data_IF_302233780785
#
_entry.id   IF_302233780785
#
_cell.length_a   1.000
_cell.length_b   1.000
_cell.length_c   1.000
_cell.angle_alpha   90.00
_cell.angle_beta   90.00
_cell.angle_gamma   90.00
#
_symmetry.space_group_name_H-M   'P 1'
#
loop_
_entity.id
_entity.type
_entity.pdbx_description
1 polymer ?
#
# COMPACT_ATOMS: atom_id res chain seq x y z
N UNK A 1 33.12 -48.36 -24.70
CA UNK A 1 33.50 -48.95 -26.12
C UNK A 1 33.06 -48.18 -27.07
N UNK A 2 33.74 -47.68 -28.04
CA UNK A 2 33.33 -46.98 -29.32
C UNK A 2 33.09 -47.17 -30.41
N UNK A 3 32.29 -46.12 -31.02
CA UNK A 3 31.89 -46.46 -32.72
C UNK A 3 31.31 -44.99 -33.05
N UNK A 4 32.20 -44.79 -33.92
CA UNK A 4 32.04 -43.75 -35.12
C UNK A 4 31.09 -44.22 -36.05
N UNK A 5 30.74 -43.59 -37.08
CA UNK A 5 30.77 -42.56 -37.54
C UNK A 5 30.21 -42.43 -39.46
N UNK A 6 29.85 -41.47 -39.75
CA UNK A 6 29.11 -41.02 -40.68
C UNK A 6 28.31 -41.77 -41.63
N UNK A 7 27.71 -41.36 -42.99
CA UNK A 7 27.80 -40.29 -43.81
C UNK A 7 26.35 -40.57 -44.94
N UNK A 8 26.10 -39.33 -44.97
CA UNK A 8 26.14 -38.81 -46.45
C UNK A 8 25.43 -37.40 -46.69
N UNK A 9 25.78 -36.70 -47.02
CA UNK A 9 25.19 -35.67 -47.99
C UNK A 9 24.35 -35.96 -49.16
N UNK A 10 23.36 -35.16 -49.81
CA UNK A 10 23.87 -34.54 -51.12
C UNK A 10 22.03 -34.27 -51.55
N UNK A 11 21.60 -32.86 -51.72
CA UNK A 11 20.80 -32.23 -52.77
C UNK A 11 20.20 -32.58 -53.81
N UNK A 12 18.83 -31.86 -54.02
CA UNK A 12 17.84 -31.49 -54.69
C UNK A 12 19.03 -31.27 -55.93
N UNK A 13 17.83 -31.81 -57.43
CA UNK A 13 17.60 -30.67 -58.55
C UNK A 13 16.50 -30.64 -58.79
N UNK A 14 15.77 -29.51 -58.63
CA UNK A 14 15.35 -28.36 -60.18
C UNK A 14 14.92 -29.36 -61.28
N UNK A 15 13.56 -29.09 -61.25
CA UNK A 15 13.07 -29.44 -62.72
C UNK A 15 12.13 -27.75 -62.98
N UNK A 16 12.69 -27.23 -64.63
CA UNK A 16 12.04 -25.97 -65.09
C UNK A 16 10.43 -25.98 -65.57
N UNK A 17 9.80 -25.07 -65.04
CA UNK A 17 8.99 -24.54 -66.61
C UNK A 17 9.10 -23.03 -66.46
N UNK A 18 8.92 -22.67 -67.70
CA UNK A 18 9.36 -20.98 -68.29
C UNK A 18 8.19 -20.90 -68.23
N UNK A 19 7.74 -19.40 -68.06
CA UNK A 19 7.34 -18.47 -68.41
C UNK A 19 5.86 -18.76 -69.60
N UNK A 20 4.96 -17.74 -69.02
CA UNK A 20 4.72 -16.46 -69.86
C UNK A 20 3.66 -15.59 -69.27
N UNK A 21 3.65 -14.42 -68.93
CA UNK A 21 3.51 -13.42 -68.33
C UNK A 21 4.13 -12.22 -68.49
N UNK A 22 4.24 -10.89 -69.92
CA UNK A 22 4.73 -10.32 -69.61
C UNK A 22 4.11 -8.85 -69.35
N UNK A 23 4.20 -7.78 -68.68
CA UNK A 23 3.96 -6.51 -68.69
C UNK A 23 5.37 -5.90 -67.78
N UNK A 24 5.22 -4.70 -68.80
CA UNK A 24 7.09 -3.63 -68.77
C UNK A 24 6.73 -2.91 -67.84
N UNK A 25 8.00 -2.46 -66.71
CA UNK A 25 8.00 -1.75 -65.87
C UNK A 25 8.59 -0.66 -66.86
N UNK A 26 8.66 0.27 -66.17
CA UNK A 26 9.50 1.56 -66.34
C UNK A 26 9.32 2.53 -65.29
N UNK A 27 10.61 2.33 -63.96
CA UNK A 27 11.65 3.02 -63.67
C UNK A 27 11.09 4.68 -63.23
N UNK A 28 11.61 5.34 -62.23
CA UNK A 28 12.65 5.94 -61.60
C UNK A 28 12.43 6.30 -60.36
N UNK A 29 13.24 6.62 -59.38
CA UNK A 29 14.20 7.38 -58.22
C UNK A 29 13.11 7.66 -56.91
N UNK A 30 13.92 6.62 -55.98
CA UNK A 30 13.78 7.75 -54.34
C UNK A 30 14.93 9.08 -54.32
N UNK A 31 14.50 9.55 -53.76
CA UNK A 31 15.59 10.28 -52.55
C UNK A 31 14.81 10.09 -51.12
N UNK A 32 15.50 9.55 -50.12
CA UNK A 32 15.44 9.39 -48.80
C UNK A 32 14.65 10.85 -47.77
N UNK A 33 14.24 11.13 -47.37
CA UNK A 33 13.25 12.11 -46.45
C UNK A 33 13.38 11.55 -44.77
N UNK A 34 13.94 11.54 -44.14
CA UNK A 34 14.00 10.89 -42.48
C UNK A 34 12.45 11.82 -42.19
N UNK A 35 12.22 10.86 -41.78
CA UNK A 35 10.59 11.98 -40.54
C UNK A 35 11.03 11.74 -39.58
N UNK A 36 11.57 12.80 -39.29
CA UNK A 36 11.85 12.75 -37.17
C UNK A 36 10.63 13.63 -37.05
N UNK A 37 9.82 12.05 -36.46
CA UNK A 37 9.02 12.28 -35.25
C UNK A 37 9.28 12.90 -33.78
N UNK A 38 9.27 13.98 -33.39
CA UNK A 38 9.76 14.39 -32.14
C UNK A 38 9.30 13.17 -31.14
N UNK A 39 10.27 12.66 -30.63
CA UNK A 39 10.03 11.44 -29.32
C UNK A 39 10.01 12.26 -27.95
N UNK A 40 8.52 12.94 -27.82
CA UNK A 40 8.77 13.79 -26.79
C UNK A 40 8.17 12.36 -25.56
N UNK A 41 9.31 11.86 -24.75
CA UNK A 41 8.83 11.03 -23.62
C UNK A 41 8.15 11.91 -22.91
N UNK A 42 6.83 12.16 -22.74
CA UNK A 42 6.06 12.39 -21.77
C UNK A 42 5.70 11.25 -21.21
N UNK A 43 6.68 10.81 -19.51
CA UNK A 43 6.21 9.95 -18.82
C UNK A 43 4.20 10.56 -18.71
N UNK A 44 3.63 9.92 -19.23
CA UNK A 44 2.22 9.94 -18.90
C UNK A 44 1.85 9.26 -17.55
N UNK A 45 2.11 9.88 -16.10
CA UNK A 45 1.50 9.69 -15.37
C UNK A 45 -0.07 9.37 -15.41
N UNK A 46 0.12 7.91 -15.30
CA UNK A 46 -1.72 7.16 -15.29
C UNK A 46 -2.33 7.92 -14.31
N UNK A 47 -2.57 9.40 -14.07
CA UNK A 47 -3.32 10.03 -12.98
C UNK A 47 -4.43 8.79 -12.33
N UNK A 48 -3.92 8.03 -11.42
CA UNK A 48 -5.52 6.97 -11.15
C UNK A 48 -6.60 8.34 -10.73
N UNK A 49 -7.76 8.06 -11.22
CA UNK A 49 -8.88 9.01 -10.88
C UNK A 49 -8.66 9.44 -9.82
N UNK A 50 -8.76 10.09 -9.05
CA UNK A 50 -8.97 10.64 -7.83
C UNK A 50 -10.67 10.04 -7.29
N UNK A 51 -10.32 8.90 -6.36
CA UNK A 51 -11.19 7.15 -5.63
C UNK A 51 -12.16 8.50 -5.69
N UNK A 52 -13.43 7.93 -5.97
CA UNK A 52 -14.10 8.58 -5.35
C UNK A 52 -14.58 8.67 -3.58
N UNK A 53 -15.08 9.67 -3.24
CA UNK A 53 -15.44 9.75 -1.87
C UNK A 53 -14.95 8.99 -0.53
N UNK A 54 -13.93 8.97 0.41
CA UNK A 54 -14.09 7.46 0.83
C UNK A 54 -15.15 7.70 1.69
N UNK A 55 -15.56 6.66 1.84
CA UNK A 55 -16.84 5.95 2.34
C UNK A 55 -16.84 6.77 3.50
N UNK A 56 -17.64 7.44 4.29
CA UNK A 56 -17.37 8.36 5.48
C UNK A 56 -16.98 7.72 6.38
N UNK A 57 -15.53 7.31 6.91
CA UNK A 57 -14.81 6.91 7.81
C UNK A 57 -15.47 7.59 8.84
N UNK A 58 -15.98 6.65 9.98
CA UNK A 58 -16.59 6.74 11.51
C UNK A 58 -16.06 7.98 11.79
N UNK A 59 -16.76 9.06 12.32
CA UNK A 59 -17.04 10.37 12.92
C UNK A 59 -15.13 10.37 13.85
N UNK A 60 -14.74 9.05 14.63
CA UNK A 60 -13.99 8.85 15.36
C UNK A 60 -12.43 8.26 14.16
N UNK A 61 -12.26 8.19 13.43
CA UNK A 61 -11.03 8.15 12.86
C UNK A 61 -9.93 8.97 12.79
N UNK A 62 -8.80 8.72 12.92
CA UNK A 62 -7.98 9.29 13.14
C UNK A 62 -7.87 10.13 11.49
N UNK A 63 -7.20 11.88 12.10
CA UNK A 63 -6.80 12.25 10.68
C UNK A 63 -5.41 11.95 9.90
N UNK A 64 -4.34 11.01 10.59
CA UNK A 64 -3.54 10.53 9.43
C UNK A 64 -3.88 9.26 9.07
N UNK A 65 -5.50 8.44 9.24
CA UNK A 65 -5.96 7.26 8.84
C UNK A 65 -6.74 7.58 7.76
N UNK A 66 -7.17 9.49 7.60
CA UNK A 66 -8.17 9.67 6.64
C UNK A 66 -7.30 10.02 5.33
N UNK A 67 -5.80 10.26 5.32
CA UNK A 67 -4.47 10.23 4.54
C UNK A 67 -4.68 9.14 3.83
N UNK A 68 -5.24 7.96 4.17
CA UNK A 68 -4.60 6.72 3.23
C UNK A 68 -5.43 6.34 2.41
N UNK A 69 -5.33 6.56 1.56
CA UNK A 69 -6.22 5.60 0.25
C UNK A 69 -6.30 3.89 0.77
N UNK A 70 -7.76 3.84 0.36
CA UNK A 70 -8.41 3.05 0.85
C UNK A 70 -8.36 2.28 2.26
N UNK A 71 -8.75 2.99 3.04
CA UNK A 71 -8.23 2.54 4.57
C UNK A 71 -9.30 2.21 5.41
N UNK A 72 -8.69 1.35 5.80
CA UNK A 72 -9.55 0.45 6.53
C UNK A 72 -9.53 0.13 7.98
N UNK A 73 -10.12 -0.11 8.53
CA UNK A 73 -9.83 -0.11 10.36
C UNK A 73 -9.83 -1.92 10.10
N UNK A 74 -8.63 -2.07 10.90
CA UNK A 74 -8.43 -3.66 11.47
C UNK A 74 -7.85 -3.78 12.87
N UNK A 75 -8.83 -4.60 14.17
CA UNK A 75 -8.69 -4.10 14.99
C UNK A 75 -7.99 -2.98 15.67
N UNK A 76 -7.10 -2.82 16.56
CA UNK A 76 -6.45 -1.98 16.54
C UNK A 76 -5.62 -0.99 15.82
N UNK A 77 -5.38 -1.18 14.62
CA UNK A 77 -5.04 -0.67 13.74
C UNK A 77 -5.35 -0.11 12.64
N UNK A 78 -5.32 1.41 11.87
CA UNK A 78 -5.53 1.57 10.23
C UNK A 78 -4.81 0.85 9.17
N UNK A 79 -5.23 0.27 7.75
CA UNK A 79 -4.28 -0.19 6.85
C UNK A 79 -5.05 0.16 5.51
N UNK A 80 -3.88 1.08 5.05
CA UNK A 80 -4.43 1.63 3.24
C UNK A 80 -2.88 1.47 2.76
N UNK A 81 -2.76 2.63 1.66
CA UNK A 81 -1.66 2.88 1.11
C UNK A 81 -1.49 4.31 0.62
N UNK A 82 -0.03 4.32 0.43
CA UNK A 82 0.29 6.23 -0.19
C UNK A 82 0.51 5.81 -1.70
N UNK A 83 0.50 6.48 -2.18
CA UNK A 83 0.93 6.40 -4.16
C UNK A 83 2.48 7.35 -4.42
N UNK A 84 3.10 7.85 -3.17
CA UNK A 84 4.42 8.45 -3.49
C UNK A 84 5.11 8.38 -1.93
N UNK A 85 6.56 8.18 -1.72
CA UNK A 85 7.17 8.37 -0.77
C UNK A 85 7.13 9.72 0.25
N UNK A 86 6.91 10.74 -0.22
CA UNK A 86 6.09 12.12 0.44
C UNK A 86 5.07 12.15 1.27
N UNK A 87 4.03 11.43 0.95
CA UNK A 87 2.53 11.14 1.45
C UNK A 87 2.93 10.17 2.10
N UNK A 88 3.92 8.79 2.27
CA UNK A 88 4.26 8.11 3.23
C UNK A 88 4.62 8.76 4.52
N UNK A 89 5.57 9.36 3.99
CA UNK A 89 6.47 10.06 5.30
C UNK A 89 5.93 11.12 5.73
N UNK A 90 4.81 11.88 5.45
CA UNK A 90 3.47 12.81 5.81
C UNK A 90 2.74 12.06 6.53
N UNK A 91 1.98 10.64 6.28
CA UNK A 91 1.46 10.10 6.97
C UNK A 91 2.22 9.69 8.68
N UNK A 92 3.17 9.07 8.16
CA UNK A 92 4.39 8.31 9.31
C UNK A 92 4.30 9.55 10.29
N UNK A 93 4.61 11.27 9.93
CA UNK A 93 4.87 12.41 10.81
C UNK A 93 3.76 12.19 11.43
N UNK A 94 2.74 12.46 11.16
CA UNK A 94 1.10 12.61 11.61
C UNK A 94 0.79 11.79 12.36
N UNK A 95 1.29 10.28 12.49
CA UNK A 95 0.74 9.27 13.41
C UNK A 95 1.78 9.67 14.19
N UNK A 96 2.96 9.66 14.26
CA UNK A 96 4.15 9.89 15.05
C UNK A 96 3.44 11.26 16.08
N UNK A 97 3.20 12.09 15.47
CA UNK A 97 2.84 13.10 16.27
C UNK A 97 1.85 13.12 17.43
N UNK A 98 0.79 12.28 16.39
CA UNK A 98 -0.65 11.92 17.70
C UNK A 98 -0.76 11.30 18.52
N UNK A 99 0.51 10.23 18.24
CA UNK A 99 0.80 9.03 19.11
C UNK A 99 1.99 9.18 20.16
N UNK A 100 2.97 10.37 20.00
CA UNK A 100 3.86 10.85 20.68
C UNK A 100 4.37 9.26 20.83
N UNK A 101 4.50 8.52 19.76
CA UNK A 101 5.14 7.53 20.03
C UNK A 101 6.55 7.04 19.36
N UNK A 102 8.02 6.44 19.68
CA UNK A 102 9.17 6.67 19.16
C UNK A 102 8.92 5.23 18.43
N UNK A 103 9.51 5.48 16.70
CA UNK A 103 9.71 3.20 15.87
C UNK A 103 10.99 3.16 16.06
N UNK A 104 11.35 2.04 15.60
CA UNK A 104 12.19 1.85 15.27
C UNK A 104 12.48 0.73 14.63
N UNK A 105 13.45 0.52 13.37
CA UNK A 105 13.76 -0.62 12.42
C UNK A 105 14.91 -1.67 13.17
N UNK A 106 14.78 -2.93 13.93
CA UNK A 106 15.57 -4.03 13.40
C UNK A 106 16.60 -4.32 12.40
N UNK A 107 15.94 -4.07 11.48
CA UNK A 107 16.33 -4.99 10.40
C UNK A 107 16.78 -3.40 9.73
N UNK A 108 18.23 -3.76 8.85
CA UNK A 108 18.88 -3.00 7.82
C UNK A 108 18.40 -3.29 6.97
N UNK A 109 18.22 -2.04 6.31
CA UNK A 109 17.53 -2.32 4.41
C UNK A 109 18.54 -3.55 3.83
N UNK A 110 17.79 -4.20 3.17
CA UNK A 110 18.78 -5.01 2.79
C UNK A 110 18.77 -4.77 1.14
N UNK A 111 19.72 -4.74 0.47
CA UNK A 111 19.89 -4.49 -1.22
C UNK A 111 18.20 -4.50 -2.06
N UNK A 112 17.56 -3.75 -2.31
CA UNK A 112 16.38 -4.51 -3.53
C UNK A 112 16.97 -5.30 -4.62
N UNK A 113 16.08 -6.46 -4.64
CA UNK A 113 15.98 -7.42 -5.38
C UNK A 113 14.87 -7.58 -6.32
N UNK A 114 15.52 -7.27 -7.90
CA UNK A 114 14.05 -6.87 -8.91
C UNK A 114 13.33 -8.36 -8.52
N UNK A 115 12.32 -8.16 -8.16
CA UNK A 115 11.22 -9.30 -8.22
C UNK A 115 10.22 -9.15 -9.54
N UNK A 116 10.01 -10.41 -9.90
CA UNK A 116 9.69 -10.97 -11.03
C UNK A 116 8.10 -11.82 -11.08
N UNK A 117 8.22 -12.05 -9.66
CA UNK A 117 6.85 -13.22 -9.08
C UNK A 117 5.66 -12.24 -9.19
N UNK A 118 4.34 -12.24 -9.85
CA UNK A 118 3.40 -11.65 -10.34
C UNK A 118 2.46 -12.31 -8.67
N UNK A 119 1.76 -11.63 -8.07
CA UNK A 119 1.04 -12.05 -6.81
C UNK A 119 -0.02 -11.49 -7.25
N UNK A 120 -1.50 -12.18 -6.28
CA UNK A 120 -2.66 -11.44 -6.16
C UNK A 120 -3.12 -10.44 -4.96
N UNK A 121 -2.79 -11.08 -4.07
CA UNK A 121 -2.61 -10.68 -2.42
C UNK A 121 -1.10 -11.56 -1.74
N UNK A 122 -0.92 -10.47 -0.67
CA UNK A 122 0.28 -10.93 0.14
C UNK A 122 -0.18 -10.59 1.62
N UNK A 123 0.66 -11.02 2.36
CA UNK A 123 0.46 -10.70 4.11
C UNK A 123 0.18 -9.22 4.12
N UNK A 124 0.56 -8.17 3.53
CA UNK A 124 0.47 -6.45 3.71
C UNK A 124 -0.40 -6.29 2.45
N UNK A 125 -0.81 -6.98 1.55
CA UNK A 125 -1.29 -6.49 0.67
C UNK A 125 -2.76 -6.98 0.30
N UNK A 126 -3.89 -6.15 0.26
CA UNK A 126 -5.09 -7.16 0.16
C UNK A 126 -4.86 -7.81 -1.10
N UNK A 127 -5.83 -8.56 -1.15
CA UNK A 127 -6.85 -8.80 -2.67
C UNK A 127 -8.05 -7.52 -3.34
N UNK A 128 -7.19 -7.30 -4.37
CA UNK A 128 -8.31 -5.95 -4.66
C UNK A 128 -8.11 -5.93 -6.15
N UNK A 129 -8.32 -6.97 -6.63
CA UNK A 129 -8.74 -7.51 -8.03
C UNK A 129 -7.22 -7.09 -9.39
N UNK A 130 -6.10 -6.40 -8.24
CA UNK A 130 -5.29 -5.84 -9.03
C UNK A 130 -3.91 -6.37 -9.25
N UNK A 131 -3.44 -7.36 -10.01
CA UNK A 131 -1.63 -8.00 -9.91
C UNK A 131 -0.61 -7.16 -9.40
N UNK A 132 0.32 -7.76 -8.78
CA UNK A 132 1.68 -6.72 -8.39
C UNK A 132 2.84 -7.58 -8.42
N UNK A 133 3.68 -6.93 -8.48
CA UNK A 133 5.39 -7.54 -8.11
C UNK A 133 5.75 -6.48 -6.85
N UNK A 134 7.02 -7.30 -6.10
CA UNK A 134 7.26 -6.64 -5.23
C UNK A 134 8.29 -5.53 -5.46
N UNK A 135 8.50 -4.40 -5.16
CA UNK A 135 9.56 -3.28 -6.18
C UNK A 135 9.98 -2.73 -4.36
N UNK A 136 10.71 -3.72 -4.09
CA UNK A 136 12.12 -3.36 -3.02
C UNK A 136 12.18 -4.72 -2.30
N UNK A 137 12.64 -4.34 -0.96
CA UNK A 137 13.05 -5.74 -0.51
C UNK A 137 12.06 -6.26 0.47
N UNK A 138 12.20 -6.95 1.46
CA UNK A 138 10.91 -7.01 3.07
C UNK A 138 10.87 -6.45 2.85
N UNK A 139 9.55 -6.42 3.79
CA UNK A 139 8.89 -5.48 4.10
C UNK A 139 9.57 -4.74 5.36
N UNK A 140 8.95 -3.59 5.20
CA UNK A 140 9.92 -2.95 6.76
C UNK A 140 8.82 -2.90 7.71
N UNK A 141 9.18 -3.40 8.74
CA UNK A 141 8.70 -3.83 10.03
C UNK A 141 9.45 -2.64 11.28
N UNK A 142 8.58 -1.68 12.06
CA UNK A 142 9.30 -0.69 12.97
C UNK A 142 8.25 -1.16 14.44
N UNK A 143 8.73 -0.92 15.18
CA UNK A 143 8.56 -1.39 16.51
C UNK A 143 8.47 -0.39 17.42
N UNK A 144 7.79 -0.55 18.40
CA UNK A 144 7.56 0.60 19.32
C UNK A 144 9.16 0.54 20.10
N UNK A 145 9.46 1.96 20.84
CA UNK A 145 10.64 1.56 21.44
C UNK A 145 10.61 1.05 22.96
N UNK A 146 9.06 0.79 23.59
CA UNK A 146 8.83 -0.18 24.37
C UNK A 146 8.33 -1.73 23.98
N UNK A 147 8.71 -2.07 22.71
CA UNK A 147 8.83 -3.60 22.48
C UNK A 147 9.60 -4.25 22.61
N UNK A 148 9.89 -5.65 21.99
CA UNK A 148 10.63 -6.88 22.40
C UNK A 148 12.65 -6.24 22.07
N UNK A 149 12.95 -5.04 22.90
CA UNK A 149 14.25 -4.25 22.28
C UNK A 149 15.44 -5.58 22.73
N UNK A 150 16.76 -5.75 21.41
CA UNK A 150 17.93 -6.12 22.33
C UNK A 150 18.51 -5.26 23.48
N UNK A 151 18.82 -6.12 24.37
CA UNK A 151 19.60 -5.98 25.51
C UNK A 151 21.07 -5.09 25.39
N UNK A 152 20.77 -4.26 24.26
CA UNK A 152 22.34 -3.46 23.56
C UNK A 152 22.28 -1.76 23.82
N UNK A 153 20.97 -1.22 24.00
CA UNK A 153 21.24 0.12 24.84
C UNK A 153 20.90 0.32 25.76
N UNK A 154 21.71 -0.22 27.07
CA UNK A 154 21.99 0.59 27.71
C UNK A 154 22.54 1.73 28.17
N UNK A 155 21.67 2.95 27.73
CA UNK A 155 22.31 4.20 28.36
C UNK A 155 23.05 3.84 30.09
N UNK A 156 24.13 3.57 30.10
CA UNK A 156 24.97 3.61 31.44
C UNK A 156 24.43 4.91 32.60
N UNK A 157 22.88 4.86 33.08
CA UNK A 157 23.18 5.49 34.30
C UNK A 157 23.79 4.21 35.46
N UNK A 158 24.93 4.92 35.88
CA UNK A 158 25.35 4.18 37.43
C UNK A 158 24.44 4.17 37.84
N UNK A 159 23.79 3.17 38.71
CA UNK A 159 23.31 3.36 39.81
C UNK A 159 23.66 2.06 40.70
N UNK A 160 23.99 1.29 41.40
CA UNK A 160 24.34 0.03 42.06
C UNK A 160 23.23 -0.62 42.68
N UNK A 161 23.19 -1.88 42.80
CA UNK A 161 22.55 -2.65 43.47
C UNK A 161 20.60 -3.36 42.83
N UNK A 162 20.42 -3.80 42.22
CA UNK A 162 19.93 -4.27 42.46
C UNK A 162 19.43 -5.72 41.07
N UNK A 163 18.97 -7.22 40.80
CA UNK A 163 19.13 -8.43 41.94
C UNK A 163 18.46 -9.52 41.37
N UNK A 164 19.44 -10.93 41.78
CA UNK A 164 19.30 -11.88 41.19
C UNK A 164 18.22 -12.38 41.73
N UNK A 165 16.99 -11.45 40.85
CA UNK A 165 15.33 -12.25 40.88
C UNK A 165 14.67 -12.21 39.84
N UNK A 166 14.01 -12.94 39.72
CA UNK A 166 13.28 -12.92 37.76
C UNK A 166 13.73 -13.12 36.72
N UNK A 167 13.85 -14.42 36.05
CA UNK A 167 13.06 -14.18 34.59
C UNK A 167 12.05 -14.43 34.61
N UNK A 168 11.50 -13.71 35.25
CA UNK A 168 9.99 -13.78 35.02
C UNK A 168 9.96 -12.93 33.20
N UNK A 169 9.29 -13.17 32.59
CA UNK A 169 8.84 -12.94 30.85
C UNK A 169 8.02 -11.43 31.02
N UNK A 170 8.64 -9.91 30.85
CA UNK A 170 9.16 -8.95 31.06
C UNK A 170 8.10 -9.10 29.68
N UNK A 171 6.16 -8.68 29.59
CA UNK A 171 5.69 -8.12 28.39
C UNK A 171 5.98 -7.38 28.24
N UNK A 172 6.19 -6.96 26.64
CA UNK A 172 6.38 -6.13 25.91
C UNK A 172 5.46 -5.40 25.03
N UNK A 173 5.73 -4.18 24.56
CA UNK A 173 4.75 -3.23 23.44
C UNK A 173 4.16 -4.29 22.43
N UNK A 174 3.33 -4.75 21.81
CA UNK A 174 3.17 -5.67 20.31
C UNK A 174 3.00 -4.43 19.63
N UNK A 175 3.04 -3.58 19.52
CA UNK A 175 2.54 -2.25 18.65
C UNK A 175 4.03 -2.08 17.38
N UNK A 176 3.21 -2.40 16.15
CA UNK A 176 4.36 -2.44 14.78
C UNK A 176 3.47 -1.79 13.69
N UNK A 177 4.64 -1.14 13.28
CA UNK A 177 4.20 -0.18 11.78
C UNK A 177 4.56 -1.33 10.76
N UNK A 178 3.32 -2.07 9.71
CA UNK A 178 4.24 -2.36 8.83
C UNK A 178 4.14 -1.52 7.57
N UNK A 179 5.43 -1.50 6.34
CA UNK A 179 5.24 -0.76 5.14
C UNK A 179 5.64 -1.98 4.54
N UNK A 180 4.87 -1.61 3.21
CA UNK A 180 5.20 -2.85 2.12
C UNK A 180 5.43 -1.83 0.41
N UNK A 181 5.92 -1.87 -0.20
CA UNK A 181 6.54 -1.16 -1.54
C UNK A 181 6.35 -2.81 -2.47
N UNK A 182 5.30 -2.17 -3.62
CA UNK A 182 4.67 -2.90 -5.11
C UNK A 182 4.46 -2.05 -5.98
N UNK A 183 4.53 -2.74 -6.77
CA UNK A 183 4.21 -2.28 -8.08
C UNK A 183 3.01 -2.53 -9.04
N UNK A 184 2.05 -2.07 -8.67
CA UNK A 184 0.49 -2.74 -9.26
C UNK A 184 0.25 -2.82 -10.59
N UNK A 185 -0.22 -3.26 -11.14
CA UNK A 185 -0.88 -3.11 -12.86
C UNK A 185 -2.48 -2.77 -13.16
N UNK A 186 -2.93 -1.92 -12.55
CA UNK A 186 -4.44 -1.76 -12.69
C UNK A 186 -5.19 -1.76 -13.82
N UNK A 187 -4.21 -2.03 -15.03
CA UNK A 187 -4.61 -2.46 -16.45
C UNK A 187 -4.94 -3.46 -16.98
N UNK A 188 -4.33 -4.48 -15.65
CA UNK A 188 -4.69 -6.56 -15.64
C UNK A 188 -5.96 -6.75 -14.46
N UNK A 189 -6.57 -5.29 -14.17
CA UNK A 189 -7.90 -5.58 -13.07
C UNK A 189 -8.67 -6.73 -13.75
N UNK A 190 -8.95 -7.73 -12.95
CA UNK A 190 -9.69 -9.00 -12.73
C UNK A 190 -11.00 -8.23 -11.67
N UNK A 191 -12.31 -8.50 -12.19
CA UNK A 191 -13.49 -8.51 -11.45
C UNK A 191 -13.45 -9.08 -9.42
N UNK A 192 -13.47 -8.37 -9.04
CA UNK A 192 -14.13 -8.64 -7.71
C UNK A 192 -15.21 -9.30 -7.09
N UNK A 193 -16.33 -9.10 -7.69
CA UNK A 193 -17.44 -9.24 -7.13
C UNK A 193 -17.98 -10.67 -7.03
N UNK A 194 -18.37 -11.11 -5.36
CA UNK A 194 -18.64 -12.22 -5.32
C UNK A 194 -19.39 -13.23 -5.81
N UNK A 195 -20.59 -12.09 -6.72
CA UNK A 195 -21.70 -13.12 -7.40
C UNK A 195 -21.17 -13.43 -8.81
N UNK A 196 -19.60 -13.25 -9.79
CA UNK A 196 -19.39 -13.47 -10.21
C UNK A 196 -18.77 -15.44 -10.05
N UNK A 197 -18.87 -16.20 -11.49
CA UNK A 197 -18.29 -17.60 -11.13
C UNK A 197 -16.88 -17.13 -10.60
N UNK A 198 -16.33 -18.11 -9.43
CA UNK A 198 -15.24 -18.27 -9.41
C UNK A 198 -14.33 -18.88 -10.80
N UNK A 199 -14.77 -20.02 -11.61
CA UNK A 199 -13.84 -20.18 -12.56
C UNK A 199 -13.87 -19.09 -13.36
N UNK A 200 -14.97 -18.28 -13.97
CA UNK A 200 -14.02 -16.96 -14.85
C UNK A 200 -13.47 -15.93 -14.24
N UNK A 201 -13.37 -15.79 -12.69
CA UNK A 201 -12.91 -14.92 -11.95
C UNK A 201 -11.13 -15.56 -12.64
N UNK A 202 -10.75 -16.51 -12.01
CA UNK A 202 -9.60 -17.49 -12.15
C UNK A 202 -9.21 -17.68 -13.99
N UNK A 203 -9.87 -17.81 -14.20
CA UNK A 203 -9.74 -17.74 -16.30
C UNK A 203 -9.03 -16.36 -16.81
N UNK A 204 -9.88 -15.17 -16.32
CA UNK A 204 -9.23 -13.84 -16.10
C UNK A 204 -8.08 -13.85 -15.08
N UNK A 205 -8.14 -14.39 -14.07
CA UNK A 205 -6.55 -14.00 -13.16
C UNK A 205 -5.09 -14.71 -14.25
N UNK A 206 -5.47 -15.53 -14.84
CA UNK A 206 -4.61 -16.58 -15.60
C UNK A 206 -4.30 -15.51 -16.81
N UNK A 207 -5.26 -15.42 -17.32
CA UNK A 207 -4.59 -14.40 -18.61
C UNK A 207 -4.15 -13.53 -18.79
N UNK A 208 -4.72 -12.00 -17.50
CA UNK A 208 -3.78 -11.61 -16.78
C UNK A 208 -2.54 -11.61 -16.89
N UNK A 209 -2.06 -12.68 -15.93
CA UNK A 209 -0.68 -13.23 -15.33
C UNK A 209 -0.13 -13.50 -16.79
N UNK A 210 -0.46 -14.27 -17.74
CA UNK A 210 0.15 -14.84 -18.85
C UNK A 210 0.70 -13.13 -20.05
N UNK A 211 -0.80 -13.03 -20.08
CA UNK A 211 -0.11 -11.18 -20.88
C UNK A 211 1.37 -10.46 -20.20
N UNK A 212 0.74 -10.29 -18.67
CA UNK A 212 1.89 -9.07 -17.80
C UNK A 212 3.35 -10.10 -17.92
N UNK A 213 3.45 -11.45 -17.62
CA UNK A 213 4.64 -12.23 -18.06
C UNK A 213 5.36 -11.73 -19.45
N UNK A 214 4.50 -11.99 -19.91
CA UNK A 214 5.18 -11.78 -21.77
C UNK A 214 5.19 -10.38 -21.62
N UNK A 215 5.02 -9.12 -21.18
CA UNK A 215 5.27 -7.90 -21.56
C UNK A 215 5.63 -7.36 -20.04
N UNK A 216 6.40 -7.78 -19.51
CA UNK A 216 6.31 -7.24 -17.68
C UNK A 216 6.97 -5.80 -17.70
N UNK A 217 8.10 -5.96 -18.48
CA UNK A 217 8.92 -4.34 -18.39
C UNK A 217 7.99 -3.30 -19.28
N UNK A 218 7.33 -3.53 -20.46
CA UNK A 218 6.89 -2.43 -20.95
C UNK A 218 4.95 -2.30 -20.36
N UNK A 219 4.88 -3.35 -20.04
CA UNK A 219 3.44 -2.99 -18.59
C UNK A 219 3.52 -1.50 -17.96
N UNK A 220 4.65 -1.35 -17.71
CA UNK A 220 4.57 -0.11 -17.04
C UNK A 220 4.17 -0.23 -15.54
N UNK A 221 3.05 -0.14 -14.59
CA UNK A 221 2.38 0.08 -13.22
C UNK A 221 2.45 1.17 -12.57
N UNK A 222 1.80 1.20 -11.22
CA UNK A 222 2.18 2.70 -10.52
C UNK A 222 2.96 1.47 -8.96
N UNK A 223 3.57 2.33 -8.62
CA UNK A 223 3.99 2.34 -7.02
C UNK A 223 3.09 3.10 -5.85
N UNK A 224 2.48 1.52 -5.25
CA UNK A 224 1.89 1.90 -4.18
C UNK A 224 2.61 1.50 -2.98
N UNK A 225 2.80 2.00 -1.35
CA UNK A 225 3.12 1.82 -0.35
C UNK A 225 1.87 1.46 0.54
N UNK A 226 1.90 0.36 0.76
CA UNK A 226 1.01 -0.40 1.99
C UNK A 226 1.41 -0.46 3.19
N UNK A 227 0.78 0.20 3.87
CA UNK A 227 0.83 1.03 5.43
C UNK A 227 -0.23 0.29 6.44
N UNK A 228 0.70 -0.25 7.04
CA UNK A 228 -0.60 -0.42 8.27
C UNK A 228 0.34 0.21 9.41
N UNK A 229 -0.77 0.98 10.27
CA UNK A 229 -0.13 1.99 11.38
C UNK A 229 -1.32 1.47 12.82
N UNK A 230 -0.18 1.18 13.60
CA UNK A 230 -1.21 1.20 14.81
C UNK A 230 -2.27 2.38 15.45
N UNK A 231 -2.91 1.94 16.40
CA UNK A 231 -4.05 3.40 17.27
C UNK A 231 -3.11 3.62 18.16
N UNK A 232 -3.60 3.95 19.28
CA UNK A 232 -3.21 4.58 20.74
C UNK A 232 -3.17 2.85 21.80
N UNK A 233 -4.25 2.78 21.02
CA UNK A 233 -4.97 0.98 22.19
C UNK A 233 -4.27 -0.07 21.72
N UNK A 234 -3.48 0.19 20.31
CA UNK A 234 -2.86 -1.27 19.83
C UNK A 234 -1.33 -1.46 21.13
N UNK A 235 -1.00 -0.07 21.56
CA UNK A 235 -0.08 -0.05 22.53
C UNK A 235 -0.37 -0.78 24.42
N UNK A 236 0.69 -1.59 24.37
CA UNK A 236 0.22 -2.17 25.66
C UNK A 236 1.62 -2.18 26.53
N UNK A 237 1.30 -2.61 27.80
CA UNK A 237 2.57 -2.86 28.86
C UNK A 237 3.03 -1.32 29.10
N UNK A 238 2.78 -0.61 28.78
CA UNK A 238 3.18 1.13 28.62
C UNK A 238 2.26 1.95 28.59
N UNK A 239 2.24 3.09 29.22
CA UNK A 239 1.24 4.20 28.69
C UNK A 239 2.22 5.33 27.69
N UNK A 240 1.34 5.70 26.79
CA UNK A 240 1.64 6.56 25.76
C UNK A 240 0.98 7.69 26.80
N UNK A 241 1.99 8.68 26.78
CA UNK A 241 1.77 10.01 27.66
C UNK A 241 0.39 10.20 26.76
N UNK A 242 -0.51 10.56 27.44
CA UNK A 242 -2.02 10.61 27.15
C UNK A 242 -1.63 12.38 28.12
N UNK A 243 -1.36 13.70 27.31
CA UNK A 243 -1.65 14.95 27.81
C UNK A 243 -2.99 15.49 28.06
N UNK A 244 -3.58 14.71 28.61
CA UNK A 244 -4.72 14.88 29.72
C UNK A 244 -3.97 16.24 30.42
N UNK A 245 -3.90 17.65 29.98
CA UNK A 245 -3.83 18.74 30.79
C UNK A 245 -5.25 18.89 31.70
N UNK A 246 -4.85 19.17 32.90
CA UNK A 246 -6.57 18.53 33.76
C UNK A 246 -6.70 20.09 33.03
N UNK A 247 -8.06 20.11 32.31
CA UNK A 247 -8.21 21.56 32.65
C UNK A 247 -8.77 22.61 34.14
N UNK A 248 -7.72 23.64 33.63
CA UNK A 248 -8.27 24.37 35.33
C UNK A 248 -9.04 24.57 35.43
N UNK A 249 -9.24 24.69 37.14
CA UNK A 249 -10.98 24.38 37.45
C UNK A 249 -11.49 26.08 36.99
N UNK A 250 -12.74 25.87 36.12
CA UNK A 250 -13.18 27.32 35.86
C UNK A 250 -13.36 27.90 37.15
N UNK A 251 -12.96 29.42 37.22
CA UNK A 251 -13.41 30.23 38.30
C UNK A 251 -14.74 30.95 38.34
N UNK A 252 -15.87 30.40 38.01
CA UNK A 252 -17.05 30.71 38.34
C UNK A 252 -18.11 29.67 38.80
N UNK A 253 -18.92 30.20 39.96
CA UNK A 253 -19.74 29.27 40.39
C UNK A 253 -21.15 29.05 39.89
N UNK A 254 -21.62 28.63 39.45
CA UNK A 254 -22.74 28.17 38.33
C UNK A 254 -23.81 28.10 39.70
N UNK A 255 -24.51 29.14 39.75
CA UNK A 255 -25.65 29.34 40.63
C UNK A 255 -27.25 28.72 39.80
N UNK A 256 -27.61 27.21 40.77
CA UNK A 256 -28.47 26.77 40.29
C UNK A 256 -30.09 27.38 40.48
N UNK A 257 -30.80 27.89 39.42
CA UNK A 257 -31.87 27.92 39.51
C UNK A 257 -32.64 26.68 38.45
N UNK A 258 -34.01 26.45 39.61
CA UNK A 258 -34.28 24.99 39.55
C UNK A 258 -35.21 25.58 38.36
N UNK A 259 -35.56 24.63 37.45
CA UNK A 259 -36.38 24.49 36.63
C UNK A 259 -37.90 23.89 36.68
N UNK A 260 -39.00 24.72 38.10
CA UNK A 260 -40.10 24.03 38.19
C UNK A 260 -41.41 24.01 37.18
N UNK A 261 -41.52 23.81 36.09
CA UNK A 261 -43.15 23.00 35.92
C UNK A 261 -44.26 23.69 35.67
N UNK A 262 -44.04 24.60 34.29
CA UNK A 262 -45.54 24.47 33.67
C UNK A 262 -46.94 24.56 34.46
N UNK A 263 -47.99 25.40 35.00
CA UNK A 263 -49.43 25.50 34.90
C UNK A 263 -49.71 26.81 33.48
N UNK A 264 -50.68 25.87 32.93
CA UNK A 264 -51.65 26.81 31.86
C UNK A 264 -53.17 27.56 32.43
N UNK A 265 -52.63 28.74 32.07
CA UNK A 265 -54.59 29.24 31.56
C UNK A 265 -54.29 31.06 31.36
N UNK A 266 -54.94 30.46 29.91
CA UNK A 266 -55.39 31.58 28.90
C UNK A 266 -56.36 32.53 29.95
N UNK A 267 -56.44 33.67 29.70
CA UNK A 267 -56.85 34.91 29.48
C UNK A 267 -57.98 35.12 28.99
N UNK A 268 -58.87 35.58 29.99
CA UNK A 268 -60.65 36.05 29.59
C UNK A 268 -60.98 36.97 30.56
N UNK A 269 -61.83 38.21 30.15
CA UNK A 269 -61.97 39.43 30.38
C UNK A 269 -63.11 39.30 31.50
N UNK A 270 -63.27 40.22 32.57
CA UNK A 270 -64.66 40.84 32.49
C UNK A 270 -65.30 41.02 34.03
N UNK A 271 -65.35 42.26 34.22
CA UNK A 271 -65.52 43.07 35.30
C UNK A 271 -67.16 42.73 35.56
N UNK A 272 -67.88 43.17 36.84
CA UNK A 272 -67.53 44.42 37.77
C UNK A 272 -67.47 43.90 39.22
#
# INVERSE_FOLDING_TARGET
>A
DVSEEKSNDRNVPTVRVDVLADNTSSYTLHPQASVTLPKKTVARMLEEPFLAPLQPLSSNTPMWACRLRSCEKIGDSYRGYCVSETELESVLTFHKQQTQSVWGTRQSPSPAKPATRLMWKSQYVPYDGIPFVNAGSRAVVMECQYGPRRKGFQLKKISEQESRSCQLYKATCPARIYIKKVQKFPEYRVPTDPKIDRKIIRMEQEKAFNMLKKNLVDAGGVLRWYVQLPTKQAHQYHELETSCLPLPPSPFPVSSLEEEGTAIRDENCALP
#
